data_IF_166336397342
#
_entry.id   IF_166336397342
#
_cell.length_a   1.000
_cell.length_b   1.000
_cell.length_c   1.000
_cell.angle_alpha   90.00
_cell.angle_beta   90.00
_cell.angle_gamma   90.00
#
_symmetry.space_group_name_H-M   'P 1'
#
loop_
_entity.id
_entity.type
_entity.pdbx_description
1 polymer ?
#
# COMPACT_ATOMS: atom_id res chain seq x y z
N UNK A 1 -7.66 -2.43 -1.45
CA UNK A 1 -6.56 -1.34 -0.48
C UNK A 1 -6.96 -0.93 1.08
N UNK A 2 -8.45 -0.59 1.11
CA UNK A 2 -8.64 -0.87 2.78
C UNK A 2 -8.14 -2.27 3.50
N UNK A 3 -8.59 -3.10 3.46
CA UNK A 3 -8.40 -4.45 4.25
C UNK A 3 -6.54 -4.22 4.72
N UNK A 4 -5.52 -4.38 3.26
CA UNK A 4 -4.39 -4.65 3.19
C UNK A 4 -4.39 -3.02 3.86
N UNK A 5 -4.18 -1.77 4.41
CA UNK A 5 -3.44 -0.89 4.97
C UNK A 5 -4.13 -1.05 6.60
N UNK A 6 -5.25 -1.71 6.30
CA UNK A 6 -5.88 -2.50 8.34
C UNK A 6 -4.78 -3.32 8.41
N UNK A 7 -4.35 -4.11 7.65
CA UNK A 7 -3.73 -5.64 8.19
C UNK A 7 -2.10 -4.66 8.70
N UNK A 8 -1.60 -4.18 7.64
CA UNK A 8 -0.64 -3.55 7.78
C UNK A 8 -0.23 -2.55 8.95
N UNK A 9 -1.66 -1.56 9.51
CA UNK A 9 -1.63 -0.64 10.76
C UNK A 9 -1.52 -1.68 11.95
N UNK A 10 -2.55 -2.78 11.52
CA UNK A 10 -2.46 -3.86 12.81
C UNK A 10 -0.92 -4.44 13.26
N UNK A 11 0.24 -4.90 11.99
CA UNK A 11 1.12 -5.48 12.54
C UNK A 11 2.52 -3.68 13.44
N UNK A 12 1.50 -2.70 13.16
CA UNK A 12 2.32 -1.76 13.89
C UNK A 12 1.98 -1.22 15.12
N UNK A 13 0.74 -1.42 15.15
CA UNK A 13 0.36 -0.83 16.74
C UNK A 13 -1.17 -1.95 17.21
N UNK A 14 -1.94 -2.46 16.65
CA UNK A 14 -2.77 -3.25 16.29
C UNK A 14 -3.90 -2.40 16.85
N UNK A 15 -5.54 -3.28 16.91
CA UNK A 15 -6.79 -2.87 17.46
C UNK A 15 -7.37 -2.04 16.27
N UNK A 16 -6.73 -1.80 15.43
CA UNK A 16 -7.87 -1.21 13.71
C UNK A 16 -8.70 -2.47 13.17
N UNK A 17 -10.14 -1.77 13.32
CA UNK A 17 -10.73 -2.42 12.40
C UNK A 17 -10.69 -1.69 10.64
N UNK A 18 -12.04 -3.15 9.99
CA UNK A 18 -11.87 -1.77 8.45
C UNK A 18 -12.43 -1.07 8.02
N UNK A 19 -13.57 -1.05 8.98
CA UNK A 19 -15.15 0.29 8.94
C UNK A 19 -14.39 1.41 9.50
N UNK A 20 -13.30 1.62 10.16
CA UNK A 20 -12.48 2.49 10.49
C UNK A 20 -11.86 3.42 9.43
N UNK A 21 -11.75 2.70 8.14
CA UNK A 21 -10.96 3.37 7.11
C UNK A 21 -11.09 4.31 6.31
N UNK A 22 -11.29 5.81 6.35
CA UNK A 22 -11.73 6.90 5.87
C UNK A 22 -11.64 6.18 4.29
N UNK A 23 -12.87 5.66 3.55
CA UNK A 23 -12.77 5.36 2.02
C UNK A 23 -13.18 6.19 1.32
N UNK A 24 -12.03 6.80 -0.19
CA UNK A 24 -12.70 7.28 -1.53
C UNK A 24 -12.10 6.26 -2.72
N UNK A 25 -13.02 6.05 -3.21
CA UNK A 25 -12.43 4.91 -4.66
C UNK A 25 -12.03 5.97 -5.11
N UNK A 26 -11.77 5.59 -6.85
CA UNK A 26 -11.24 6.13 -8.02
C UNK A 26 -12.30 6.31 -9.49
N UNK A 27 -13.84 6.39 -8.93
CA UNK A 27 -14.78 6.47 -9.49
C UNK A 27 -15.07 7.37 -10.36
N UNK A 28 -15.00 8.82 -9.31
CA UNK A 28 -14.76 10.08 -9.89
C UNK A 28 -13.90 10.67 -10.95
N UNK A 29 -12.52 9.82 -10.58
CA UNK A 29 -11.46 10.00 -11.61
C UNK A 29 -11.74 9.96 -13.03
N UNK A 30 -11.58 11.01 -13.56
CA UNK A 30 -11.62 11.47 -15.26
C UNK A 30 -10.78 11.21 -16.22
N UNK A 31 -10.57 10.53 -17.26
CA UNK A 31 -9.73 10.77 -18.00
C UNK A 31 -9.09 12.50 -18.41
N UNK A 32 -9.60 13.85 -18.16
CA UNK A 32 -9.01 14.96 -17.65
C UNK A 32 -8.44 14.98 -17.30
N UNK A 33 -8.92 15.01 -15.31
CA UNK A 33 -8.15 14.98 -14.13
C UNK A 33 -6.55 13.40 -14.53
N UNK A 34 -6.17 12.61 -14.76
CA UNK A 34 -5.08 12.11 -15.80
C UNK A 34 -4.31 12.66 -16.36
N UNK A 35 -5.24 13.56 -17.57
CA UNK A 35 -4.03 14.57 -18.33
C UNK A 35 -3.75 15.62 -17.93
N UNK A 36 -4.26 16.41 -16.77
CA UNK A 36 -4.00 17.24 -16.08
C UNK A 36 -3.04 17.19 -15.10
N UNK A 37 -3.18 15.80 -14.52
CA UNK A 37 -1.86 15.57 -13.63
C UNK A 37 -1.11 15.33 -14.03
N UNK A 38 -1.30 14.66 -15.23
CA UNK A 38 0.15 14.14 -16.01
C UNK A 38 0.54 15.47 -16.69
N UNK A 39 0.60 16.63 -17.57
CA UNK A 39 0.93 17.83 -17.71
C UNK A 39 1.64 18.48 -16.79
N UNK A 40 1.17 18.12 -15.26
CA UNK A 40 1.88 18.77 -14.04
C UNK A 40 3.10 18.30 -13.66
N UNK A 41 3.06 16.86 -14.21
CA UNK A 41 4.04 16.21 -14.13
C UNK A 41 3.43 15.08 -13.12
N UNK A 42 2.60 15.35 -12.51
CA UNK A 42 1.90 13.93 -11.44
C UNK A 42 1.60 12.71 -12.01
N UNK A 43 1.14 11.87 -11.43
CA UNK A 43 0.48 10.65 -11.68
C UNK A 43 -1.19 10.73 -10.33
N UNK A 44 -1.74 10.02 -11.07
CA UNK A 44 -3.00 9.82 -9.68
C UNK A 44 -3.32 8.56 -9.49
N UNK A 45 -2.65 8.27 -8.58
CA UNK A 45 -2.57 6.35 -7.81
C UNK A 45 -3.70 6.77 -6.69
N UNK A 46 -4.42 5.58 -6.22
CA UNK A 46 -4.93 4.77 -5.14
C UNK A 46 -3.99 4.53 -4.13
N UNK A 47 -4.17 5.13 -2.73
CA UNK A 47 -3.05 5.18 -1.87
C UNK A 47 -3.99 5.01 -0.47
N UNK A 48 -3.55 3.44 0.26
CA UNK A 48 -3.96 3.72 1.16
C UNK A 48 -2.50 4.24 2.02
N UNK A 49 -3.00 5.31 3.57
CA UNK A 49 -2.20 5.98 4.28
C UNK A 49 -2.70 5.20 5.95
N UNK A 50 -1.49 5.12 6.99
CA UNK A 50 -1.74 5.36 7.66
C UNK A 50 -1.05 6.38 8.77
N UNK A 51 -1.42 7.07 9.33
CA UNK A 51 -0.85 8.66 9.82
C UNK A 51 -0.26 8.28 11.17
N UNK A 52 0.59 8.90 11.69
CA UNK A 52 0.80 9.30 12.97
C UNK A 52 0.18 9.70 14.29
N UNK A 53 -0.98 10.42 13.42
CA UNK A 53 -2.33 10.17 14.29
C UNK A 53 -3.02 8.89 14.56
N UNK A 54 -2.80 7.88 13.84
CA UNK A 54 -3.79 6.78 13.93
C UNK A 54 -4.60 6.81 12.88
N UNK A 55 -4.98 7.55 11.96
CA UNK A 55 -6.29 7.86 10.84
C UNK A 55 -5.36 6.74 9.94
N UNK A 56 -6.82 5.72 9.64
CA UNK A 56 -6.66 4.81 8.56
C UNK A 56 -7.49 5.72 7.19
N UNK A 57 -6.40 5.97 6.31
CA UNK A 57 -7.18 6.58 4.64
C UNK A 57 -7.01 6.08 3.46
N UNK A 58 -8.06 5.65 2.68
CA UNK A 58 -7.56 5.46 1.11
C UNK A 58 -8.38 6.22 0.39
N UNK A 59 -7.64 6.70 -0.29
CA UNK A 59 -7.96 7.90 -1.76
C UNK A 59 -7.30 8.06 -2.84
N UNK A 60 -7.60 8.93 -3.49
CA UNK A 60 -6.75 8.80 -4.88
C UNK A 60 -5.63 10.15 -4.37
N UNK A 61 -4.17 9.93 -4.44
CA UNK A 61 -3.48 10.67 -4.28
C UNK A 61 -2.64 11.12 -5.57
N UNK A 62 -1.77 12.46 -5.90
CA UNK A 62 -1.23 13.14 -6.68
C UNK A 62 0.43 12.26 -6.21
N UNK A 63 0.42 11.82 -7.01
CA UNK A 63 1.96 11.76 -6.71
C UNK A 63 3.26 12.07 -7.50
N UNK A 64 4.27 12.55 -7.28
CA UNK A 64 5.44 13.21 -8.18
C UNK A 64 5.75 12.33 -9.17
N UNK A 65 5.77 12.50 -10.67
CA UNK A 65 6.30 11.76 -11.46
C UNK A 65 7.81 10.98 -10.97
N UNK A 66 7.99 9.79 -10.63
CA UNK A 66 9.49 8.97 -10.84
C UNK A 66 9.17 8.65 -9.18
N UNK A 67 8.40 9.42 -8.22
CA UNK A 67 8.30 9.11 -7.21
C UNK A 67 8.27 7.10 -6.61
N UNK A 68 8.72 7.02 -5.59
CA UNK A 68 8.92 5.23 -5.27
C UNK A 68 7.70 4.81 -5.15
N UNK A 69 6.39 5.45 -4.57
CA UNK A 69 5.20 5.50 -4.90
C UNK A 69 4.40 5.34 -6.04
N UNK A 70 5.29 5.83 -6.99
CA UNK A 70 4.53 6.10 -8.66
C UNK A 70 4.81 4.80 -9.50
N UNK A 71 4.21 3.54 -9.13
CA UNK A 71 4.56 1.96 -9.30
C UNK A 71 3.05 1.63 -10.59
N UNK A 72 3.86 1.12 -11.22
CA UNK A 72 2.97 0.64 -12.41
C UNK A 72 2.63 -0.64 -12.83
N UNK A 73 1.69 -1.01 -13.23
CA UNK A 73 0.73 -2.00 -13.45
C UNK A 73 0.62 -3.07 -12.39
N UNK A 74 1.16 -4.38 -12.23
CA UNK A 74 0.77 -5.36 -11.05
C UNK A 74 1.77 -4.89 -10.08
N UNK A 75 2.95 -3.63 -9.69
CA UNK A 75 3.73 -3.75 -8.66
C UNK A 75 2.84 -3.33 -7.89
N UNK A 76 3.18 -3.36 -6.34
CA UNK A 76 2.47 -2.64 -5.38
C UNK A 76 3.89 -1.72 -4.69
N UNK A 77 3.71 -0.85 -4.03
CA UNK A 77 4.50 0.47 -3.05
C UNK A 77 4.38 0.59 -1.85
N UNK A 78 4.94 -0.16 -0.67
CA UNK A 78 4.54 0.50 0.30
C UNK A 78 5.71 1.50 1.22
N UNK A 79 5.47 2.36 1.43
CA UNK A 79 6.54 3.61 1.92
C UNK A 79 6.29 3.76 3.32
N UNK A 80 7.45 3.46 4.52
CA UNK A 80 7.24 3.62 5.57
C UNK A 80 8.28 4.61 6.42
N UNK A 81 7.71 5.97 6.66
CA UNK A 81 8.37 7.16 7.08
C UNK A 81 8.70 7.07 8.48
N UNK A 82 10.10 7.05 8.74
CA UNK A 82 10.67 6.33 10.10
C UNK A 82 11.27 7.87 10.42
N UNK A 83 11.22 8.32 11.73
CA UNK A 83 11.71 9.49 11.98
C UNK A 83 13.09 9.47 12.06
N UNK A 84 14.24 8.35 12.04
CA UNK A 84 15.66 8.44 12.53
C UNK A 84 16.52 7.93 10.58
N UNK A 85 15.24 6.94 10.06
CA UNK A 85 16.27 6.08 9.06
C UNK A 85 15.63 6.75 7.90
N UNK A 86 14.95 7.51 7.95
CA UNK A 86 14.03 8.14 6.73
C UNK A 86 13.14 7.46 6.39
N UNK A 87 12.41 7.92 4.76
CA UNK A 87 11.65 6.98 3.81
C UNK A 87 12.02 5.66 3.58
N UNK A 88 11.36 4.80 3.90
CA UNK A 88 11.87 3.04 3.19
C UNK A 88 10.59 2.47 2.12
N UNK A 89 11.00 2.24 1.33
CA UNK A 89 10.02 1.95 0.23
C UNK A 89 9.99 0.55 -0.11
N UNK A 90 9.59 -0.13 0.00
CA UNK A 90 9.17 -1.93 -0.11
C UNK A 90 8.83 -1.67 -1.94
N UNK A 91 9.05 -1.85 -3.09
CA UNK A 91 8.73 -1.67 -4.24
C UNK A 91 8.24 -3.82 -4.43
N UNK A 92 7.25 -4.03 -5.07
CA UNK A 92 7.72 -5.61 -5.81
C UNK A 92 5.53 -6.14 -6.09
N UNK A 93 6.09 -7.08 -7.25
CA UNK A 93 4.51 -7.49 -7.40
C UNK A 93 4.14 -7.96 -6.28
N UNK A 94 2.17 -7.46 -6.51
CA UNK A 94 1.51 -7.65 -4.64
C UNK A 94 0.01 -8.37 -5.09
N UNK A 95 0.63 -9.09 -7.01
CA UNK A 95 -1.10 -10.00 -7.22
C UNK A 95 -0.03 -10.39 -8.26
N UNK A 96 -0.50 -11.92 -8.18
CA UNK A 96 0.11 -12.96 -9.69
C UNK A 96 0.11 -14.39 -8.60
N UNK A 97 -0.75 -15.43 -9.95
CA UNK A 97 -0.68 -16.92 -9.02
C UNK A 97 0.64 -17.30 -8.47
N UNK A 98 1.67 -17.44 -8.86
CA UNK A 98 2.79 -17.61 -8.70
C UNK A 98 3.14 -17.41 -7.64
N UNK A 99 3.04 -15.84 -7.22
CA UNK A 99 3.39 -14.89 -6.22
C UNK A 99 2.75 -14.91 -4.94
N UNK A 100 1.55 -15.02 -4.70
CA UNK A 100 0.79 -15.69 -3.65
C UNK A 100 0.91 -16.92 -3.33
N UNK A 101 0.58 -17.81 -4.06
CA UNK A 101 1.55 -19.35 -3.66
C UNK A 101 2.66 -19.11 -3.12
N UNK A 102 3.70 -18.78 -3.61
CA UNK A 102 5.14 -18.47 -3.34
C UNK A 102 5.31 -18.05 -1.82
N UNK A 103 4.41 -16.73 -1.26
CA UNK A 103 3.83 -16.04 0.17
C UNK A 103 3.27 -17.64 1.30
N UNK A 104 2.23 -18.07 0.42
CA UNK A 104 1.65 -19.18 1.13
C UNK A 104 2.66 -20.33 1.71
N UNK A 105 3.23 -20.54 0.86
CA UNK A 105 4.50 -21.99 1.26
C UNK A 105 5.51 -21.36 1.83
N UNK A 106 6.03 -19.94 1.72
CA UNK A 106 6.87 -19.46 3.11
C UNK A 106 6.02 -19.37 4.04
N UNK A 107 5.06 -18.99 4.28
CA UNK A 107 4.32 -18.98 5.71
C UNK A 107 3.96 -20.74 6.24
N UNK A 108 3.97 -21.25 5.58
CA UNK A 108 4.15 -22.98 5.97
C UNK A 108 5.20 -23.58 6.55
N UNK A 109 5.97 -23.12 6.02
CA UNK A 109 7.50 -23.15 6.48
C UNK A 109 8.08 -22.83 7.40
N UNK A 110 7.60 -21.60 7.75
CA UNK A 110 7.70 -20.79 8.72
C UNK A 110 7.17 -21.57 10.05
N UNK A 111 5.86 -21.88 10.22
CA UNK A 111 5.05 -22.22 10.92
C UNK A 111 5.42 -23.97 11.74
N UNK A 112 6.04 -24.41 10.27
CA UNK A 112 6.67 -25.83 10.90
C UNK A 112 7.78 -25.42 11.54
N UNK A 113 8.65 -24.47 10.89
CA UNK A 113 10.17 -24.22 11.88
C UNK A 113 10.08 -24.03 13.17
N UNK A 114 8.75 -23.08 13.70
CA UNK A 114 8.38 -22.62 15.06
C UNK A 114 7.75 -23.47 15.50
N UNK A 115 7.41 -24.64 15.21
CA UNK A 115 6.37 -25.87 15.91
C UNK A 115 7.93 -26.56 16.46
N UNK A 116 8.59 -26.97 15.92
CA UNK A 116 9.97 -27.88 16.11
C UNK A 116 11.02 -27.34 17.04
N UNK A 117 10.70 -25.93 17.67
CA UNK A 117 11.60 -24.88 18.93
C UNK A 117 10.50 -25.15 19.97
#
# INVERSE_FOLDING_TARGET
TAYKITIIANTIEGGHTVDEVELKGIEEITSRDLVEAASKGYSIKLVGEFTEEGELRVGPSKLKRGDALDVYGTLNAVEFRMKRAGPVCLVGKGAGPFETAAAIIRDIFEIVEEGER
#
